data_IF_424337592201
#
_entry.id   IF_424337592201
#
_cell.length_a   1.000
_cell.length_b   1.000
_cell.length_c   1.000
_cell.angle_alpha   90.00
_cell.angle_beta   90.00
_cell.angle_gamma   90.00
#
_symmetry.space_group_name_H-M   'P 1'
#
loop_
_entity.id
_entity.type
_entity.pdbx_description
1 polymer ?
#
# COMPACT_ATOMS: atom_id res chain seq x y z
N UNK A 1 -8.17 -33.17 10.48
CA UNK A 1 -8.66 -31.87 10.52
C UNK A 1 -9.77 -31.42 9.93
N UNK A 2 -10.69 -30.65 11.05
CA UNK A 2 -12.25 -30.15 10.19
C UNK A 2 -11.77 -29.29 9.23
N UNK A 3 -12.25 -29.09 7.87
CA UNK A 3 -12.26 -28.37 6.84
C UNK A 3 -13.01 -26.82 7.04
N UNK A 4 -12.96 -25.47 7.29
CA UNK A 4 -13.03 -24.50 7.16
C UNK A 4 -13.71 -23.90 6.26
N UNK A 5 -13.77 -24.58 4.66
CA UNK A 5 -14.03 -24.00 3.55
C UNK A 5 -14.34 -25.41 2.89
N UNK A 6 -15.93 -25.73 2.80
CA UNK A 6 -16.25 -26.78 2.47
C UNK A 6 -15.80 -26.60 0.82
N UNK A 7 -16.20 -25.36 -0.04
CA UNK A 7 -15.89 -25.48 -1.67
C UNK A 7 -14.55 -24.74 -1.81
N UNK A 8 -13.95 -25.08 -2.96
CA UNK A 8 -12.98 -24.32 -3.16
C UNK A 8 -13.41 -22.47 -4.15
N UNK A 9 -12.49 -21.77 -4.00
CA UNK A 9 -12.96 -20.38 -3.89
C UNK A 9 -11.45 -19.90 -4.53
N UNK A 10 -11.50 -19.80 -6.42
CA UNK A 10 -10.45 -19.33 -7.14
C UNK A 10 -10.74 -17.97 -6.89
N UNK A 11 -9.52 -16.84 -6.78
CA UNK A 11 -10.17 -15.74 -7.47
C UNK A 11 -8.87 -14.89 -8.16
N UNK A 12 -9.05 -13.92 -9.05
CA UNK A 12 -7.79 -13.68 -9.77
C UNK A 12 -7.06 -12.86 -8.71
N UNK A 13 -5.80 -13.35 -9.12
CA UNK A 13 -4.53 -12.76 -8.43
C UNK A 13 -4.22 -11.32 -9.68
N UNK A 14 -2.89 -11.09 -8.36
CA UNK A 14 -1.82 -10.01 -9.48
C UNK A 14 -1.46 -11.00 -10.84
N UNK A 15 -0.76 -10.36 -12.27
CA UNK A 15 0.05 -10.87 -12.78
C UNK A 15 -0.59 -11.92 -13.40
N UNK A 16 -1.67 -11.90 -13.33
CA UNK A 16 -2.75 -13.43 -14.00
C UNK A 16 -2.64 -14.73 -13.48
N UNK A 17 -1.71 -14.31 -11.89
CA UNK A 17 -1.76 -15.80 -10.90
C UNK A 17 -3.61 -15.18 -10.49
N UNK A 18 -4.04 -16.42 -9.49
CA UNK A 18 -4.92 -16.80 -8.90
C UNK A 18 -4.30 -17.26 -7.50
N UNK A 19 -5.63 -16.81 -6.51
CA UNK A 19 -5.85 -16.99 -4.89
C UNK A 19 -6.81 -18.09 -5.08
N UNK A 20 -6.63 -19.15 -4.30
CA UNK A 20 -6.91 -20.41 -3.69
C UNK A 20 -7.37 -20.34 -2.18
N UNK A 21 -8.83 -20.25 -2.07
CA UNK A 21 -8.89 -20.57 -0.73
C UNK A 21 -10.32 -21.03 -0.60
N UNK A 22 -9.63 -22.59 0.11
CA UNK A 22 -9.87 -23.89 0.46
C UNK A 22 -9.81 -24.46 1.66
N UNK A 23 -10.65 -25.40 2.50
CA UNK A 23 -10.39 -26.81 3.25
C UNK A 23 -9.83 -25.44 4.51
N UNK A 24 -8.56 -25.40 4.50
CA UNK A 24 -7.99 -24.88 5.82
C UNK A 24 -7.28 -23.69 5.14
N UNK A 25 -6.97 -23.83 4.11
CA UNK A 25 -5.53 -22.19 3.80
C UNK A 25 -6.36 -21.75 2.42
N UNK A 26 -5.31 -20.68 2.50
CA UNK A 26 -5.03 -19.64 1.52
C UNK A 26 -4.53 -19.59 0.49
N UNK A 27 -4.13 -19.99 -0.40
CA UNK A 27 -3.16 -19.51 -1.36
C UNK A 27 -3.02 -18.51 -2.06
N UNK A 28 -1.69 -17.97 -2.15
CA UNK A 28 -1.65 -16.90 -3.06
C UNK A 28 -0.46 -16.92 -4.01
N UNK A 29 -0.72 -16.42 -5.56
CA UNK A 29 0.23 -16.06 -6.01
C UNK A 29 0.59 -17.51 -7.09
N UNK A 30 -0.61 -17.89 -7.25
CA UNK A 30 -0.05 -19.59 -7.65
C UNK A 30 -0.68 -19.20 -9.19
N UNK A 31 -0.19 -20.03 -10.44
CA UNK A 31 -0.99 -20.69 -11.19
C UNK A 31 -2.88 -21.03 -11.54
N UNK A 32 -3.28 -21.10 -12.49
CA UNK A 32 -5.09 -21.90 -12.33
C UNK A 32 -3.86 -23.56 -12.58
N UNK A 33 -3.42 -23.61 -13.12
CA UNK A 33 -3.12 -24.93 -13.37
C UNK A 33 -2.30 -25.76 -11.74
N UNK A 34 -2.06 -25.18 -11.47
CA UNK A 34 -1.33 -24.91 -9.96
C UNK A 34 -2.20 -25.35 -8.91
N UNK A 35 -3.91 -24.34 -8.80
CA UNK A 35 -4.68 -23.94 -8.21
C UNK A 35 -5.44 -25.21 -8.07
N UNK A 36 -5.58 -26.45 -9.38
CA UNK A 36 -6.67 -27.55 -9.41
C UNK A 36 -5.59 -28.40 -8.90
N UNK A 37 -4.57 -28.17 -8.61
CA UNK A 37 -3.97 -29.62 -8.40
C UNK A 37 -3.38 -29.83 -6.85
N UNK A 38 -3.17 -28.14 -6.28
CA UNK A 38 -3.45 -27.78 -4.68
C UNK A 38 -4.93 -28.47 -4.71
N UNK A 39 -6.25 -28.13 -5.20
CA UNK A 39 -6.74 -28.81 -4.66
C UNK A 39 -7.18 -30.35 -3.90
N UNK A 40 -6.44 -30.90 -5.10
CA UNK A 40 -6.36 -32.45 -5.34
C UNK A 40 -5.59 -33.12 -4.18
N UNK A 41 -4.72 -32.29 -4.08
CA UNK A 41 -3.40 -32.39 -3.41
C UNK A 41 -4.07 -32.15 -1.61
N UNK A 42 -5.25 -30.99 -1.45
CA UNK A 42 -5.73 -30.88 -0.25
C UNK A 42 -6.50 -31.83 0.01
N UNK A 43 -7.73 -32.28 -0.79
CA UNK A 43 -8.57 -33.58 -0.69
C UNK A 43 -7.74 -34.44 -0.36
N UNK A 44 -6.82 -35.12 -1.14
CA UNK A 44 -5.89 -36.34 -0.38
C UNK A 44 -4.64 -35.42 0.86
N UNK A 45 -5.06 -34.87 1.81
CA UNK A 45 -4.03 -34.55 2.90
C UNK A 45 -2.67 -34.39 2.78
N UNK A 46 -2.38 -34.38 1.39
CA UNK A 46 -0.70 -34.20 0.76
C UNK A 46 -0.37 -33.12 0.66
N UNK A 47 -0.70 -32.03 0.36
CA UNK A 47 -0.28 -30.86 0.31
C UNK A 47 1.05 -30.47 0.84
N UNK A 48 2.22 -30.04 0.41
CA UNK A 48 3.20 -29.07 1.04
C UNK A 48 3.44 -28.08 1.19
N UNK A 49 3.04 -27.41 2.13
CA UNK A 49 3.19 -26.43 2.35
C UNK A 49 4.06 -25.24 1.62
N UNK A 50 5.23 -25.68 2.29
CA UNK A 50 6.82 -25.30 2.02
C UNK A 50 7.13 -24.81 0.00
N UNK A 51 5.85 -25.73 -0.49
CA UNK A 51 6.61 -25.31 -1.98
C UNK A 51 5.53 -23.88 -2.35
N UNK A 52 4.79 -23.11 -1.92
CA UNK A 52 4.28 -21.81 -1.82
C UNK A 52 5.04 -21.15 -1.38
N UNK A 53 4.89 -19.65 -2.09
CA UNK A 53 5.75 -18.45 -2.04
C UNK A 53 4.92 -17.92 -0.55
N UNK A 54 3.20 -18.32 -0.72
CA UNK A 54 2.48 -17.62 -0.51
C UNK A 54 1.25 -18.09 -0.15
N UNK A 55 1.37 -18.88 1.62
CA UNK A 55 0.61 -19.81 1.84
C UNK A 55 0.13 -19.17 3.42
N UNK A 56 -1.06 -19.72 3.66
CA UNK A 56 -1.48 -19.00 5.36
C UNK A 56 -2.80 -20.15 5.88
N UNK A 57 -2.00 -21.04 6.34
CA UNK A 57 -3.39 -21.47 7.45
C UNK A 57 -3.90 -20.81 8.16
N UNK A 58 -5.10 -20.62 7.79
CA UNK A 58 -6.38 -20.36 8.27
C UNK A 58 -6.65 -19.96 9.92
N UNK A 59 -6.73 -21.04 10.90
CA UNK A 59 -6.37 -21.36 11.74
C UNK A 59 -5.27 -20.58 12.72
N UNK A 60 -3.92 -20.47 12.12
CA UNK A 60 -3.04 -19.88 12.48
C UNK A 60 -2.93 -17.86 12.41
N UNK A 61 -4.16 -17.53 11.94
CA UNK A 61 -4.45 -16.04 11.52
C UNK A 61 -4.85 -16.00 12.73
N UNK A 62 -4.59 -14.72 13.38
CA UNK A 62 -5.48 -13.87 14.54
C UNK A 62 -5.41 -12.77 14.12
N UNK A 63 -5.44 -11.89 13.05
CA UNK A 63 -6.00 -10.54 12.59
C UNK A 63 -5.94 -10.64 10.54
N UNK A 64 -6.74 -9.87 10.46
CA UNK A 64 -6.75 -9.37 9.11
C UNK A 64 -7.14 -8.02 8.67
N UNK A 65 -6.12 -7.30 7.90
CA UNK A 65 -6.86 -5.56 7.85
C UNK A 65 -6.55 -5.64 6.48
N UNK A 66 -7.56 -5.12 5.89
CA UNK A 66 -8.30 -4.17 4.37
C UNK A 66 -9.11 -3.14 4.16
N UNK A 67 -8.75 -2.40 3.00
CA UNK A 67 -8.86 -0.93 2.93
C UNK A 67 -9.98 -1.38 1.50
N UNK A 68 -11.68 -1.64 1.54
CA UNK A 68 -11.81 -1.77 0.38
C UNK A 68 -11.79 -0.74 -0.64
N UNK A 69 -11.70 0.50 -0.14
CA UNK A 69 -12.15 1.10 -1.25
C UNK A 69 -10.67 1.59 -2.17
N UNK A 70 -9.61 0.89 -1.68
CA UNK A 70 -8.34 1.39 -1.73
C UNK A 70 -6.77 0.47 -2.64
N UNK A 71 -7.29 -0.69 -1.22
CA UNK A 71 -6.45 -1.72 -1.02
C UNK A 71 -6.78 -2.93 -2.48
N UNK A 72 -6.22 -3.28 -3.10
CA UNK A 72 -6.17 -4.62 -4.17
C UNK A 72 -5.21 -5.64 -3.14
N UNK A 73 -4.97 -5.56 -1.98
CA UNK A 73 -4.43 -6.61 -1.25
C UNK A 73 -5.17 -6.76 0.41
N UNK A 74 -4.92 -7.87 1.18
CA UNK A 74 -5.14 -7.92 2.19
C UNK A 74 -4.32 -8.45 3.30
N UNK A 75 -4.16 -7.95 4.22
CA UNK A 75 -3.05 -8.11 5.08
C UNK A 75 -3.44 -9.53 6.38
N UNK A 76 -3.17 -10.32 6.23
CA UNK A 76 -3.28 -11.16 7.46
C UNK A 76 -2.24 -11.83 8.29
N UNK A 77 -2.33 -11.26 9.21
CA UNK A 77 -1.13 -11.92 10.73
C UNK A 77 -1.52 -13.17 10.65
N UNK A 78 0.01 -13.44 11.22
CA UNK A 78 -0.10 -15.53 11.19
C UNK A 78 0.53 -15.67 12.66
N UNK A 79 0.18 -16.52 13.42
CA UNK A 79 1.25 -17.28 14.45
C UNK A 79 1.81 -18.35 14.03
N UNK A 80 3.23 -18.14 13.42
CA UNK A 80 3.98 -19.05 13.38
C UNK A 80 4.89 -19.87 14.49
N UNK A 81 5.72 -20.78 13.67
CA UNK A 81 6.35 -21.72 15.01
C UNK A 81 7.43 -20.39 16.24
N UNK A 82 7.91 -19.50 15.00
CA UNK A 82 9.23 -18.45 14.83
C UNK A 82 8.26 -17.63 15.54
N UNK A 83 7.19 -16.85 15.62
CA UNK A 83 6.69 -16.08 16.62
C UNK A 83 5.23 -15.17 15.65
N UNK A 84 5.34 -13.61 15.07
CA UNK A 84 4.53 -13.71 14.62
C UNK A 84 4.69 -12.82 13.56
N UNK A 85 4.19 -13.54 12.14
CA UNK A 85 4.44 -12.74 10.91
C UNK A 85 3.48 -12.01 10.02
N UNK A 86 3.39 -10.92 9.22
CA UNK A 86 2.46 -10.63 8.16
C UNK A 86 2.52 -11.38 7.26
N UNK A 87 1.60 -11.87 6.29
CA UNK A 87 1.59 -12.46 5.34
C UNK A 87 0.68 -11.26 3.94
N UNK A 88 0.75 -10.71 2.92
CA UNK A 88 -0.14 -10.44 2.21
C UNK A 88 -0.52 -10.86 1.10
N UNK A 89 -1.90 -11.09 0.80
CA UNK A 89 -2.77 -11.62 -0.54
C UNK A 89 -2.73 -10.52 -1.39
N UNK A 90 -2.26 -10.79 -2.74
CA UNK A 90 -2.19 -9.56 -3.67
C UNK A 90 -3.83 -10.01 -4.76
N UNK A 91 -4.33 -9.44 -5.14
CA UNK A 91 -5.42 -9.48 -5.62
C UNK A 91 -5.41 -9.20 -7.27
N UNK A 92 -5.95 -9.14 -8.23
CA UNK A 92 -5.83 -8.11 -9.11
C UNK A 92 -6.13 -6.82 -9.36
N UNK A 93 -7.16 -6.72 -8.73
CA UNK A 93 -7.87 -5.40 -8.44
C UNK A 93 -8.88 -5.24 -7.06
N UNK A 94 -9.18 -3.91 -6.46
CA UNK A 94 -9.79 -3.71 -5.86
C UNK A 94 -10.89 -4.52 -5.23
N UNK A 95 -11.76 -4.68 -6.36
CA UNK A 95 -12.76 -5.08 -6.59
C UNK A 95 -13.12 -6.48 -6.23
N UNK A 96 -11.97 -7.45 -7.07
CA UNK A 96 -11.70 -8.64 -6.68
C UNK A 96 -11.20 -8.83 -4.90
N UNK A 97 -10.72 -7.77 -4.59
CA UNK A 97 -10.22 -8.05 -3.18
C UNK A 97 -11.38 -7.74 -2.14
N UNK A 98 -12.10 -7.15 -2.42
CA UNK A 98 -13.63 -6.86 -1.78
C UNK A 98 -14.52 -7.81 -1.49
N UNK A 99 -14.52 -8.53 -3.18
CA UNK A 99 -15.50 -9.84 -2.84
C UNK A 99 -14.37 -11.32 -2.83
N UNK A 100 -13.25 -11.24 -2.31
CA UNK A 100 -12.59 -11.97 -1.38
C UNK A 100 -12.78 -11.86 0.19
N UNK A 101 -13.16 -10.40 0.43
CA UNK A 101 -12.89 -10.21 2.35
C UNK A 101 -14.82 -10.80 2.31
N UNK A 102 -15.71 -10.53 1.47
CA UNK A 102 -17.02 -10.98 1.62
C UNK A 102 -17.05 -12.44 1.55
N UNK A 103 -16.44 -12.91 0.66
CA UNK A 103 -16.21 -14.64 0.46
C UNK A 103 -15.90 -14.86 1.81
N UNK A 104 -15.08 -14.58 2.96
CA UNK A 104 -14.38 -15.85 3.61
C UNK A 104 -14.80 -15.02 5.03
N UNK A 105 -15.59 -13.99 5.40
CA UNK A 105 -16.10 -13.08 6.50
C UNK A 105 -16.59 -13.84 6.95
N UNK A 106 -17.92 -15.22 7.02
CA UNK A 106 -18.66 -15.52 7.58
C UNK A 106 -17.85 -16.73 8.22
N UNK A 107 -17.36 -17.22 7.08
CA UNK A 107 -16.12 -18.56 8.07
C UNK A 107 -15.30 -18.07 8.76
N UNK A 108 -14.71 -16.58 9.06
CA UNK A 108 -13.85 -15.83 10.00
C UNK A 108 -14.74 -15.31 11.14
N UNK A 109 -15.69 -15.33 11.12
CA UNK A 109 -16.95 -14.86 11.99
C UNK A 109 -16.97 -16.32 12.97
N UNK A 110 -17.62 -17.25 12.31
CA UNK A 110 -17.63 -18.37 13.24
C UNK A 110 -16.52 -18.76 13.83
N UNK A 111 -14.84 -18.78 13.12
CA UNK A 111 -13.88 -19.18 13.86
C UNK A 111 -13.84 -18.23 15.22
N UNK A 112 -14.39 -16.74 15.39
CA UNK A 112 -14.07 -16.15 16.73
C UNK A 112 -13.84 -14.67 16.07
N UNK A 113 -13.70 -14.65 15.04
CA UNK A 113 -13.18 -13.10 14.49
C UNK A 113 -14.32 -12.08 14.56
N UNK A 114 -14.13 -10.66 14.94
CA UNK A 114 -14.66 -9.96 15.58
C UNK A 114 -14.35 -8.83 14.44
N UNK A 115 -15.33 -8.51 13.28
CA UNK A 115 -15.13 -7.34 12.27
C UNK A 115 -15.37 -6.46 12.76
N UNK A 116 -14.29 -5.05 12.70
CA UNK A 116 -14.44 -3.66 12.99
C UNK A 116 -14.05 -3.16 11.74
N UNK A 117 -14.98 -2.17 11.67
CA UNK A 117 -14.61 -1.10 10.38
C UNK A 117 -14.42 0.32 11.41
N UNK A 118 -13.24 0.58 11.33
CA UNK A 118 -12.27 1.73 11.45
C UNK A 118 -12.21 2.48 10.45
N UNK A 119 -13.24 3.81 10.45
CA UNK A 119 -13.35 5.00 9.80
C UNK A 119 -11.93 5.80 10.18
N UNK A 120 -10.64 6.15 9.44
CA UNK A 120 -9.49 6.57 9.36
C UNK A 120 -10.36 8.20 10.00
N UNK A 121 -9.27 8.59 11.07
CA UNK A 121 -9.96 9.77 11.27
C UNK A 121 -9.24 10.56 10.20
N UNK A 122 -10.05 11.77 9.87
CA UNK A 122 -9.66 12.78 8.74
C UNK A 122 -7.81 13.41 8.97
N UNK A 123 -7.71 13.64 10.60
CA UNK A 123 -6.03 14.10 10.58
C UNK A 123 -5.60 13.32 10.24
N UNK A 124 -5.68 11.53 10.70
CA UNK A 124 -4.59 10.82 10.27
C UNK A 124 -4.62 10.51 8.79
N UNK A 125 -5.32 10.53 7.97
CA UNK A 125 -5.57 10.60 6.44
C UNK A 125 -5.07 11.49 5.59
N UNK A 126 -4.96 12.91 6.38
CA UNK A 126 -4.07 14.26 5.68
C UNK A 126 -2.99 14.19 6.33
N UNK A 127 -2.61 13.45 7.31
CA UNK A 127 -0.92 13.75 7.91
C UNK A 127 0.10 13.07 6.74
N UNK A 128 0.40 12.29 6.32
CA UNK A 128 0.57 12.05 4.63
C UNK A 128 0.97 13.57 3.26
N UNK A 129 0.14 14.14 2.91
CA UNK A 129 0.02 15.19 2.05
C UNK A 129 0.32 16.65 2.92
N UNK A 130 -0.29 16.55 4.30
CA UNK A 130 0.43 17.55 4.85
C UNK A 130 1.94 17.85 5.21
N UNK A 131 2.69 16.32 5.27
CA UNK A 131 3.90 16.49 5.68
C UNK A 131 5.12 16.74 4.31
N UNK A 132 4.27 16.53 3.71
CA UNK A 132 4.52 16.80 1.93
C UNK A 132 4.35 17.79 1.33
N UNK A 133 2.98 18.87 1.84
CA UNK A 133 2.99 19.94 1.81
C UNK A 133 4.21 20.89 2.37
N UNK A 134 4.89 20.92 3.54
CA UNK A 134 5.71 20.62 4.49
C UNK A 134 6.89 21.23 3.80
N UNK A 135 7.51 19.95 3.09
CA UNK A 135 8.14 19.73 2.88
C UNK A 135 8.28 20.87 1.30
N UNK A 136 7.46 20.93 0.38
CA UNK A 136 7.58 21.46 -0.55
C UNK A 136 7.29 23.74 -0.48
N UNK A 137 6.85 23.48 1.03
CA UNK A 137 6.91 24.77 1.36
C UNK A 137 8.19 25.33 1.74
N UNK A 138 9.00 24.48 2.11
CA UNK A 138 10.51 24.83 2.86
C UNK A 138 11.32 24.46 1.81
N UNK A 139 11.27 23.52 1.16
CA UNK A 139 12.08 23.20 -0.07
C UNK A 139 12.05 24.52 -1.29
N UNK A 140 10.76 24.93 -2.15
CA UNK A 140 10.51 26.47 -2.55
C UNK A 140 10.61 27.09 -1.97
N UNK A 141 10.62 27.76 -0.92
CA UNK A 141 11.41 28.98 -0.08
C UNK A 141 12.46 29.14 -0.17
N UNK A 142 13.40 27.75 0.29
CA UNK A 142 14.66 28.32 -0.11
C UNK A 142 14.90 28.41 -1.54
N UNK A 143 14.94 27.93 -2.16
CA UNK A 143 15.26 27.32 -3.86
C UNK A 143 14.77 29.74 -4.27
N UNK A 144 13.65 29.96 -3.58
CA UNK A 144 13.28 31.13 -4.10
C UNK A 144 13.87 32.04 -3.63
N UNK A 145 14.34 32.35 -2.02
CA UNK A 145 15.61 32.69 -1.46
C UNK A 145 16.81 32.63 -1.96
N UNK A 146 17.27 31.15 -2.58
CA UNK A 146 18.66 31.28 -3.30
C UNK A 146 18.60 31.78 -4.61
N UNK A 147 17.39 31.77 -5.43
CA UNK A 147 17.11 32.45 -6.65
C UNK A 147 17.34 34.17 -6.54
N UNK A 148 16.72 34.33 -5.75
CA UNK A 148 16.72 36.35 -5.22
C UNK A 148 18.13 36.45 -5.39
N UNK A 149 18.99 35.72 -4.25
CA UNK A 149 20.53 36.04 -3.99
C UNK A 149 21.65 35.96 -5.23
N UNK A 150 20.96 35.20 -6.21
CA UNK A 150 21.59 34.64 -7.37
C UNK A 150 21.39 35.78 -8.37
N UNK A 151 20.45 36.77 -8.40
CA UNK A 151 19.78 37.97 -9.30
C UNK A 151 20.70 38.84 -9.20
N UNK A 152 20.97 39.19 -8.10
CA UNK A 152 22.29 40.24 -7.95
C UNK A 152 23.87 39.99 -7.28
N UNK A 153 23.81 38.75 -7.96
CA UNK A 153 25.42 38.17 -7.94
C UNK A 153 26.12 37.42 -9.31
N UNK A 154 27.35 38.78 -9.81
CA UNK A 154 28.11 37.98 -10.88
C UNK A 154 28.81 36.52 -10.42
N UNK A 155 28.41 35.65 -10.79
CA UNK A 155 29.00 33.90 -11.02
C UNK A 155 30.81 33.80 -11.66
N UNK A 156 31.18 34.68 -10.49
CA UNK A 156 32.68 34.51 -10.72
C UNK A 156 32.78 32.69 -10.41
N UNK A 157 33.75 32.36 -11.02
CA UNK A 157 34.22 30.61 -11.08
C UNK A 157 34.74 30.36 -9.47
N UNK A 158 33.94 30.29 -8.70
CA UNK A 158 34.81 29.47 -7.53
C UNK A 158 35.16 28.41 -7.82
N UNK A 159 36.54 28.22 -7.79
CA UNK A 159 37.37 27.17 -8.03
C UNK A 159 37.27 25.86 -6.94
N UNK A 160 36.34 25.86 -6.49
CA UNK A 160 35.89 24.32 -5.49
C UNK A 160 34.45 24.66 -5.25
N UNK A 161 33.63 24.54 -6.33
CA UNK A 161 32.31 24.05 -5.98
C UNK A 161 32.00 23.06 -6.76
N UNK A 162 31.18 21.52 -6.42
CA UNK A 162 31.09 20.14 -6.35
C UNK A 162 29.84 20.72 -7.84
N UNK A 163 30.39 20.07 -9.29
CA UNK A 163 29.39 20.13 -10.40
C UNK A 163 28.27 20.02 -10.22
N UNK A 164 27.30 19.44 -9.30
CA UNK A 164 26.05 19.83 -9.30
C UNK A 164 25.41 21.05 -8.69
N UNK A 165 26.19 21.87 -7.66
CA UNK A 165 25.80 22.78 -7.19
C UNK A 165 25.55 23.68 -8.32
N UNK A 166 27.41 24.35 -9.03
CA UNK A 166 27.20 24.68 -10.00
C UNK A 166 25.83 25.05 -11.43
N UNK A 167 25.60 23.91 -11.56
CA UNK A 167 24.70 23.72 -12.62
C UNK A 167 23.24 23.83 -11.87
N UNK A 168 23.04 24.00 -10.33
CA UNK A 168 22.15 24.25 -9.70
C UNK A 168 21.88 25.58 -9.83
N UNK A 169 23.26 26.22 -9.39
CA UNK A 169 23.08 28.33 -9.58
C UNK A 169 22.79 28.23 -11.39
N UNK A 170 23.33 27.78 -11.96
CA UNK A 170 23.60 28.23 -13.42
C UNK A 170 22.06 27.97 -13.82
N UNK A 171 21.31 27.04 -13.59
CA UNK A 171 19.64 27.09 -13.54
C UNK A 171 18.50 28.39 -13.12
N UNK A 172 18.84 28.17 -11.67
CA UNK A 172 18.52 29.36 -10.70
C UNK A 172 18.39 30.38 -11.30
N UNK A 173 19.59 31.13 -11.92
CA UNK A 173 19.78 32.15 -12.37
C UNK A 173 19.26 32.55 -13.79
N UNK A 174 19.23 31.27 -14.58
CA UNK A 174 18.34 31.57 -15.86
C UNK A 174 17.08 31.52 -15.76
N UNK A 175 16.60 31.07 -15.00
CA UNK A 175 15.27 30.86 -14.60
C UNK A 175 14.41 31.60 -13.77
N UNK A 176 15.48 32.30 -12.54
CA UNK A 176 14.96 33.85 -12.01
C UNK A 176 14.06 33.45 -11.06
N UNK A 177 13.78 34.40 -9.50
CA UNK A 177 12.81 34.07 -8.65
C UNK A 177 12.04 34.08 -9.04
N UNK A 178 11.14 34.79 -9.93
CA UNK A 178 9.65 35.13 -9.94
C UNK A 178 9.10 33.69 -10.71
N UNK A 179 10.24 32.85 -11.70
CA UNK A 179 8.95 31.30 -12.04
C UNK A 179 9.42 30.57 -10.90
N UNK A 180 10.35 30.72 -9.92
CA UNK A 180 10.48 29.55 -8.53
C UNK A 180 9.72 29.50 -8.04
N UNK A 181 8.94 31.10 -7.88
CA UNK A 181 7.94 31.33 -6.57
C UNK A 181 6.67 31.06 -7.15
N UNK A 182 6.42 30.77 -8.94
CA UNK A 182 5.21 30.70 -9.86
C UNK A 182 4.59 29.18 -9.46
N UNK A 183 6.07 28.32 -9.94
CA UNK A 183 6.05 26.91 -9.48
C UNK A 183 6.33 26.34 -8.08
N UNK A 184 6.59 26.77 -7.38
CA UNK A 184 6.12 26.40 -5.85
C UNK A 184 5.08 26.78 -5.34
N UNK A 185 4.58 27.84 -5.59
CA UNK A 185 3.42 28.46 -5.48
C UNK A 185 1.78 27.60 -5.67
N UNK A 186 1.68 26.89 -7.47
CA UNK A 186 1.09 25.80 -7.65
C UNK A 186 0.89 24.46 -7.57
N UNK A 187 2.24 24.15 -6.90
CA UNK A 187 2.75 23.20 -6.21
C UNK A 187 2.37 23.13 -4.96
N UNK A 188 2.60 23.96 -4.17
CA UNK A 188 1.68 24.34 -2.79
C UNK A 188 -0.18 24.17 -3.16
N UNK A 189 -0.20 24.98 -3.91
CA UNK A 189 -1.62 24.65 -3.93
C UNK A 189 -2.84 23.14 -4.60
N UNK A 190 -1.19 22.42 -5.54
CA UNK A 190 -2.01 20.92 -5.87
C UNK A 190 -1.95 20.67 -4.45
N UNK A 191 -0.94 20.54 -3.28
CA UNK A 191 -0.41 19.59 -2.26
C UNK A 191 -1.55 19.46 -1.13
N UNK A 192 -2.15 21.26 -1.26
CA UNK A 192 -3.15 21.45 -0.58
C UNK A 192 -4.50 20.65 -0.94
N UNK A 193 -5.13 20.84 -2.64
CA UNK A 193 -5.81 20.03 -2.76
C UNK A 193 -5.99 18.90 -2.69
N UNK A 194 -4.76 18.42 -2.69
CA UNK A 194 -4.95 16.65 -2.48
C UNK A 194 -5.22 16.51 -1.10
N UNK A 195 -4.63 17.29 -0.26
CA UNK A 195 -4.76 17.05 1.59
C UNK A 195 -6.00 17.17 1.81
N UNK A 196 -7.15 18.44 1.17
CA UNK A 196 -8.33 18.34 0.90
C UNK A 196 -9.59 16.74 0.80
N UNK A 197 -8.84 16.66 -0.59
CA UNK A 197 -9.41 15.80 -1.45
C UNK A 197 -9.26 14.15 -0.12
N UNK A 198 -8.39 14.14 0.38
CA UNK A 198 -7.83 12.45 1.12
C UNK A 198 -8.81 12.81 2.43
N UNK A 199 -8.84 14.33 3.28
CA UNK A 199 -9.81 14.64 4.10
C UNK A 199 -11.54 14.32 4.06
N UNK A 200 -11.65 14.47 2.38
CA UNK A 200 -13.30 14.24 2.57
C UNK A 200 -13.40 12.87 2.00
N UNK A 201 -12.50 12.15 1.03
CA UNK A 201 -12.53 10.59 1.19
C UNK A 201 -12.01 9.79 2.48
N UNK A 202 -12.21 9.89 2.98
CA UNK A 202 -11.94 8.98 4.38
C UNK A 202 -11.85 7.35 4.13
N UNK A 203 -10.99 6.91 4.11
CA UNK A 203 -10.64 5.62 3.59
C UNK A 203 -11.39 4.83 5.08
N UNK A 204 -12.61 3.89 4.60
CA UNK A 204 -12.35 2.96 5.47
C UNK A 204 -11.51 1.43 5.80
N UNK A 205 -11.16 0.99 6.98
CA UNK A 205 -10.71 0.10 6.89
C UNK A 205 -11.32 -0.96 7.70
N UNK A 206 -11.60 -2.16 7.29
CA UNK A 206 -11.76 -3.20 7.90
C UNK A 206 -10.85 -3.63 8.52
N UNK A 207 -11.01 -3.83 10.27
CA UNK A 207 -9.77 -4.77 10.50
C UNK A 207 -10.67 -5.75 11.54
N UNK A 208 -10.07 -6.91 11.20
CA UNK A 208 -10.92 -8.23 11.92
C UNK A 208 -10.02 -9.26 12.51
N UNK A 209 -10.45 -9.34 14.13
CA UNK A 209 -8.91 -10.10 15.12
C UNK A 209 -10.01 -10.85 15.88
N UNK A 210 -9.33 -12.18 16.47
CA UNK A 210 -9.16 -13.31 16.95
C UNK A 210 -9.29 -12.95 18.34
#
# INVERSE_FOLDING_TARGET
MKEIFKTPIILNGENDNVVLIYSKYIIGNISKEIARLCIERIDADSLEDKRFECIIRIKEVFKYKFKPEHDSQIKFGVKNVTGTSYVMINFKDKEVAKQAEISFMEQFEKLGFKRKEEQVSPVKAATFPLLFTLMVSVAGGLLTRFAYRLEGYELTRSAIVNGYVYMLEKVLKFVGCYPVLILTFLSLVLCLFWTLKKMSNIPFRIISKK
#
